data_IF_583349067372
#
_entry.id   IF_583349067372
#
_cell.length_a   1.000
_cell.length_b   1.000
_cell.length_c   1.000
_cell.angle_alpha   90.00
_cell.angle_beta   90.00
_cell.angle_gamma   90.00
#
_symmetry.space_group_name_H-M   'P 1'
#
loop_
_entity.id
_entity.type
_entity.pdbx_description
1 polymer ?
#
# COMPACT_ATOMS: atom_id res chain seq x y z
N UNK A 1 2.96 -2.84 -26.32
CA UNK A 1 4.19 -2.73 -25.81
C UNK A 1 3.94 -3.78 -24.56
N UNK A 2 4.85 -4.94 -23.90
CA UNK A 2 4.89 -5.84 -23.08
C UNK A 2 5.41 -4.97 -21.67
N UNK A 3 4.56 -5.19 -20.43
CA UNK A 3 5.37 -4.84 -19.22
C UNK A 3 5.35 -5.81 -18.33
N UNK A 4 6.58 -5.45 -17.81
CA UNK A 4 6.60 -6.18 -16.52
C UNK A 4 6.55 -6.12 -15.10
N UNK A 5 5.54 -5.93 -14.06
CA UNK A 5 5.20 -5.32 -12.97
C UNK A 5 5.97 -5.81 -11.11
N UNK A 6 6.26 -4.98 -10.91
CA UNK A 6 7.32 -5.65 -9.59
C UNK A 6 7.05 -4.94 -8.46
N UNK A 7 6.43 -4.95 -7.28
CA UNK A 7 5.36 -4.73 -6.62
C UNK A 7 6.36 -4.63 -4.94
N UNK A 8 6.79 -3.71 -4.38
CA UNK A 8 7.48 -3.34 -3.04
C UNK A 8 6.29 -3.05 -1.94
N UNK A 9 5.88 -4.45 -1.72
CA UNK A 9 4.45 -4.76 -0.80
C UNK A 9 4.58 -4.52 0.63
N UNK A 10 6.14 -3.61 0.70
CA UNK A 10 6.47 -2.75 2.68
C UNK A 10 6.37 -1.92 2.57
N UNK A 11 6.48 -0.78 1.07
CA UNK A 11 6.66 0.62 1.32
C UNK A 11 4.79 0.96 0.00
N UNK A 12 4.30 -0.16 -0.17
CA UNK A 12 3.28 0.04 -0.90
C UNK A 12 2.21 -0.81 -0.73
N UNK A 13 0.60 0.20 -0.16
CA UNK A 13 -0.49 -0.72 -0.29
C UNK A 13 -1.23 -0.95 -1.22
N UNK A 14 -1.74 -2.56 -0.96
CA UNK A 14 -2.24 -2.78 -2.09
C UNK A 14 -3.46 -2.46 -2.90
N UNK A 15 -4.14 -1.65 -1.95
CA UNK A 15 -5.09 -0.52 -2.99
C UNK A 15 -4.89 0.34 -4.09
N UNK A 16 -3.44 0.73 -4.34
CA UNK A 16 -2.75 0.85 -5.34
C UNK A 16 -2.88 0.02 -6.81
N UNK A 17 -2.61 -1.33 -6.48
CA UNK A 17 -2.80 -2.37 -7.20
C UNK A 17 -3.55 -2.29 -8.55
N UNK A 18 -4.77 -2.14 -8.61
CA UNK A 18 -5.88 -1.74 -9.49
C UNK A 18 -5.71 0.01 -9.67
N UNK A 19 -5.35 0.62 -9.52
CA UNK A 19 -4.78 1.51 -10.42
C UNK A 19 -3.43 1.77 -11.28
N UNK A 20 -2.25 0.78 -10.56
CA UNK A 20 -1.52 0.29 -11.43
C UNK A 20 -2.02 -0.44 -12.88
N UNK A 21 -2.68 -1.40 -12.60
CA UNK A 21 -3.32 -2.03 -13.58
C UNK A 21 -4.28 -1.29 -14.89
N UNK A 22 -5.14 -0.65 -13.68
CA UNK A 22 -5.59 0.71 -14.99
C UNK A 22 -5.03 1.37 -16.08
N UNK A 23 -3.81 2.25 -15.02
CA UNK A 23 -3.29 2.82 -15.67
C UNK A 23 -2.49 1.83 -16.96
N UNK A 24 -1.69 1.13 -16.53
CA UNK A 24 -1.13 -0.08 -17.18
C UNK A 24 -2.13 -0.46 -18.77
N UNK A 25 -3.57 -0.46 -18.37
CA UNK A 25 -4.18 -1.08 -19.71
C UNK A 25 -4.47 0.03 -20.21
N UNK A 26 -5.19 1.23 -20.11
CA UNK A 26 -5.17 2.56 -20.66
C UNK A 26 -4.11 3.37 -21.53
N UNK A 27 -2.75 3.24 -20.88
CA UNK A 27 -1.69 3.25 -22.21
C UNK A 27 -1.47 1.90 -22.83
N UNK A 28 -2.27 1.02 -23.10
CA UNK A 28 -2.13 -0.19 -24.10
C UNK A 28 -0.94 -0.82 -24.28
N UNK A 29 -0.50 -0.99 -22.62
CA UNK A 29 0.61 -2.47 -21.93
C UNK A 29 -0.26 -3.52 -22.02
N UNK A 30 0.67 -4.95 -22.45
CA UNK A 30 0.08 -5.93 -22.16
C UNK A 30 0.90 -6.28 -20.95
N UNK A 31 0.13 -6.92 -20.01
CA UNK A 31 1.03 -7.00 -18.42
C UNK A 31 1.35 -8.63 -18.64
N UNK A 32 2.64 -8.96 -18.40
CA UNK A 32 3.27 -10.15 -18.44
C UNK A 32 3.33 -10.89 -17.69
N UNK A 33 4.23 -9.80 -16.29
CA UNK A 33 4.82 -10.18 -15.37
C UNK A 33 3.79 -9.30 -14.16
N UNK A 34 3.91 -10.03 -13.12
CA UNK A 34 3.17 -9.28 -11.77
C UNK A 34 3.74 -10.25 -11.21
N UNK A 35 4.89 -9.64 -9.87
CA UNK A 35 5.63 -10.07 -9.01
C UNK A 35 5.25 -8.89 -7.70
N UNK A 36 5.00 -9.50 -6.43
CA UNK A 36 5.16 -8.94 -5.46
C UNK A 36 5.62 -9.11 -4.13
N UNK A 37 6.21 -8.55 -3.97
CA UNK A 37 7.85 -8.85 -2.92
C UNK A 37 7.37 -8.06 -1.32
N UNK A 38 7.50 -9.48 -0.06
CA UNK A 38 7.01 -9.06 1.39
C UNK A 38 7.40 -10.12 1.96
N UNK A 39 7.89 -9.82 3.34
CA UNK A 39 7.58 -10.99 4.30
C UNK A 39 6.18 -10.98 4.47
N UNK A 40 5.34 -12.30 3.95
CA UNK A 40 3.75 -12.96 4.24
C UNK A 40 3.62 -12.61 5.52
N UNK A 41 4.48 -13.21 6.57
CA UNK A 41 4.30 -14.72 8.12
C UNK A 41 3.51 -13.39 8.54
N UNK A 42 3.24 -12.60 8.56
CA UNK A 42 2.65 -11.45 9.49
C UNK A 42 1.69 -10.33 8.55
N UNK A 43 0.42 -11.18 8.13
CA UNK A 43 -0.57 -9.73 8.08
C UNK A 43 -1.69 -10.40 7.06
N UNK A 44 -3.18 -10.21 8.01
CA UNK A 44 -4.34 -9.90 6.92
C UNK A 44 -4.51 -8.81 6.01
N UNK A 45 -5.35 -8.62 4.83
CA UNK A 45 -5.73 -7.72 3.68
C UNK A 45 -5.30 -8.35 2.46
N UNK A 46 -4.10 -8.60 2.42
CA UNK A 46 -3.43 -9.31 1.04
C UNK A 46 -4.38 -10.17 0.95
N UNK A 47 -4.79 -11.22 1.64
CA UNK A 47 -5.52 -12.55 1.53
C UNK A 47 -6.71 -12.75 0.66
N UNK A 48 -7.22 -11.52 0.55
CA UNK A 48 -8.63 -10.90 -0.55
C UNK A 48 -8.12 -10.59 -2.14
N UNK A 49 -6.87 -10.02 -2.12
CA UNK A 49 -6.13 -9.86 -3.64
C UNK A 49 -5.07 -10.97 -3.76
N UNK A 50 -4.73 -11.66 -2.83
CA UNK A 50 -4.44 -13.14 -2.96
C UNK A 50 -5.08 -14.08 -4.17
N UNK A 51 -6.17 -14.35 -3.51
CA UNK A 51 -7.40 -15.04 -4.28
C UNK A 51 -8.09 -14.09 -5.85
N UNK A 52 -7.75 -13.31 -6.41
CA UNK A 52 -8.28 -12.36 -7.39
C UNK A 52 -7.55 -12.10 -8.44
N UNK A 53 -6.17 -12.04 -7.80
CA UNK A 53 -5.33 -11.69 -9.23
C UNK A 53 -3.68 -12.32 -9.69
N UNK A 54 -3.93 -12.36 -11.09
CA UNK A 54 -2.60 -13.40 -11.22
C UNK A 54 -1.21 -12.39 -11.45
N UNK A 55 -1.31 -12.62 -9.35
CA UNK A 55 -0.09 -12.05 -9.42
C UNK A 55 1.20 -12.99 -8.14
N UNK A 56 2.19 -13.13 -8.60
CA UNK A 56 3.30 -13.90 -7.68
C UNK A 56 3.57 -13.16 -6.52
N UNK A 57 3.33 -13.87 -5.42
CA UNK A 57 3.66 -13.75 -4.38
C UNK A 57 4.91 -14.14 -4.02
N UNK A 58 6.19 -12.84 -4.11
CA UNK A 58 7.34 -13.53 -3.73
C UNK A 58 7.70 -13.54 -2.35
N UNK A 59 7.61 -14.11 -1.86
CA UNK A 59 7.61 -14.43 -0.01
C UNK A 59 9.33 -14.45 0.35
N UNK A 60 9.61 -13.62 0.79
CA UNK A 60 10.77 -12.95 1.27
C UNK A 60 10.78 -13.09 2.74
N UNK A 61 11.81 -13.86 3.47
CA UNK A 61 12.19 -14.33 5.07
C UNK A 61 12.59 -13.05 5.40
N UNK A 62 12.05 -12.50 6.37
CA UNK A 62 12.61 -11.19 6.78
C UNK A 62 14.32 -11.10 7.69
N UNK A 63 15.34 -11.66 6.97
CA UNK A 63 16.58 -11.77 7.33
C UNK A 63 17.45 -10.98 8.31
N UNK A 64 17.12 -9.29 7.18
CA UNK A 64 17.60 -8.35 7.41
C UNK A 64 16.60 -7.31 6.30
N UNK A 65 17.01 -5.80 6.54
CA UNK A 65 16.04 -4.79 6.68
C UNK A 65 16.12 -4.46 4.66
N UNK A 66 17.01 -4.85 4.23
CA UNK A 66 16.71 -5.13 2.56
C UNK A 66 16.58 -5.86 1.87
N UNK A 67 16.21 -7.61 2.32
CA UNK A 67 16.51 -8.49 1.32
C UNK A 67 14.72 -8.35 0.49
N UNK A 68 13.61 -7.93 0.72
CA UNK A 68 13.06 -7.83 -0.01
C UNK A 68 13.12 -7.04 -1.31
N UNK A 69 13.96 -6.06 -1.53
CA UNK A 69 14.07 -4.70 -2.34
C UNK A 69 15.51 -5.93 -2.85
N UNK A 70 16.41 -6.23 -2.67
CA UNK A 70 17.63 -7.02 -3.41
C UNK A 70 16.79 -8.50 -3.98
N UNK A 71 15.41 -8.67 -3.55
CA UNK A 71 14.81 -9.95 -4.20
C UNK A 71 14.22 -9.58 -5.22
N UNK A 72 13.34 -8.43 -5.27
CA UNK A 72 12.82 -7.74 -6.75
C UNK A 72 14.15 -7.54 -7.46
N UNK A 73 14.79 -6.37 -6.90
CA UNK A 73 16.15 -5.76 -8.18
C UNK A 73 16.44 -6.96 -9.08
N UNK A 74 16.82 -8.34 -8.47
CA UNK A 74 16.91 -9.79 -9.00
C UNK A 74 16.66 -9.79 -10.00
N UNK A 75 15.12 -10.22 -9.50
CA UNK A 75 13.76 -11.11 -10.46
C UNK A 75 13.80 -9.88 -11.65
N UNK A 76 13.51 -8.29 -11.34
CA UNK A 76 13.60 -7.85 -12.55
C UNK A 76 14.85 -7.55 -13.90
N UNK A 77 15.81 -7.86 -13.29
CA UNK A 77 17.29 -7.77 -13.98
C UNK A 77 17.01 -9.30 -14.69
N UNK A 78 17.00 -10.42 -14.08
CA UNK A 78 16.61 -11.83 -14.22
C UNK A 78 15.40 -11.65 -15.81
N UNK A 79 14.53 -11.46 -15.64
CA UNK A 79 12.81 -11.65 -16.20
C UNK A 79 13.19 -11.09 -17.59
N UNK A 80 14.15 -9.61 -17.32
CA UNK A 80 14.75 -8.81 -18.72
C UNK A 80 15.43 -9.30 -19.30
N UNK A 81 16.87 -10.00 -18.66
CA UNK A 81 17.69 -10.76 -19.21
C UNK A 81 17.29 -11.72 -20.55
N UNK A 82 15.80 -12.83 -19.34
CA UNK A 82 15.66 -14.07 -20.13
C UNK A 82 14.40 -13.75 -20.93
N UNK A 83 14.03 -12.53 -20.68
CA UNK A 83 12.67 -12.72 -21.89
C UNK A 83 13.15 -10.75 -22.56
N UNK A 84 13.43 -11.10 -23.79
CA UNK A 84 13.49 -9.97 -25.06
C UNK A 84 12.00 -9.15 -25.16
N UNK A 85 11.07 -9.84 -25.24
CA UNK A 85 9.73 -9.55 -25.04
C UNK A 85 9.55 -8.15 -24.53
N UNK A 86 10.44 -7.84 -23.33
CA UNK A 86 9.84 -7.15 -22.19
C UNK A 86 10.14 -5.94 -22.49
N UNK A 87 9.34 -4.77 -22.76
CA UNK A 87 9.43 -3.60 -23.85
C UNK A 87 9.77 -2.41 -22.12
N UNK A 88 8.93 -2.64 -21.31
CA UNK A 88 8.50 -1.92 -20.22
C UNK A 88 8.59 -2.46 -19.04
N UNK A 89 9.29 -1.77 -17.84
CA UNK A 89 9.44 -1.92 -16.38
C UNK A 89 8.47 -1.31 -15.37
N UNK A 90 7.24 -1.56 -14.79
CA UNK A 90 7.04 -1.00 -13.86
C UNK A 90 7.39 -1.50 -12.58
N UNK A 91 8.19 -0.32 -11.60
CA UNK A 91 8.65 -0.11 -10.48
C UNK A 91 7.25 0.20 -9.38
N UNK A 92 6.58 -0.51 -8.57
CA UNK A 92 5.66 -0.03 -7.84
C UNK A 92 6.45 0.62 -6.00
N UNK A 93 6.67 1.27 -5.91
CA UNK A 93 7.43 1.65 -4.99
C UNK A 93 7.69 3.60 -4.73
N UNK A 94 7.31 4.01 -3.71
CA UNK A 94 7.88 5.12 -3.31
C UNK A 94 9.07 5.32 -2.54
N UNK A 95 10.18 4.30 -2.39
CA UNK A 95 11.39 4.45 -2.02
C UNK A 95 12.69 5.00 -3.00
N UNK A 96 13.52 5.42 -2.62
CA UNK A 96 14.63 5.90 -3.52
C UNK A 96 15.78 4.82 -3.82
N UNK A 97 15.78 4.08 -2.95
CA UNK A 97 16.83 2.74 -3.33
C UNK A 97 16.27 2.07 -4.53
N UNK A 98 15.64 2.41 -5.31
CA UNK A 98 15.74 1.40 -7.02
C UNK A 98 16.24 2.30 -7.97
N UNK A 99 16.42 3.42 -7.61
CA UNK A 99 17.11 4.34 -8.77
C UNK A 99 18.56 3.85 -9.24
N UNK A 100 19.12 2.94 -9.18
CA UNK A 100 20.25 2.55 -9.35
C UNK A 100 20.02 1.11 -10.39
N UNK A 101 18.44 0.84 -10.16
CA UNK A 101 18.26 -0.39 -11.12
C UNK A 101 17.36 0.38 -12.28
N UNK A 102 16.61 1.10 -11.82
CA UNK A 102 16.06 1.81 -12.86
C UNK A 102 16.76 2.64 -13.93
N UNK A 103 18.46 3.12 -13.58
CA UNK A 103 19.50 3.63 -14.26
C UNK A 103 20.17 2.19 -15.38
N UNK A 104 20.18 1.02 -14.67
CA UNK A 104 20.63 -0.20 -15.74
C UNK A 104 19.79 -0.51 -16.33
N UNK A 105 18.29 -0.40 -15.97
CA UNK A 105 17.53 -1.05 -17.50
C UNK A 105 16.79 -0.06 -18.33
N UNK A 106 17.07 1.09 -18.10
CA UNK A 106 17.55 2.34 -18.94
C UNK A 106 18.37 2.08 -20.17
N UNK A 107 19.47 2.17 -19.34
CA UNK A 107 21.03 1.52 -20.46
C UNK A 107 20.72 0.33 -21.12
N UNK A 108 19.85 -0.71 -20.69
CA UNK A 108 19.70 -1.76 -21.34
C UNK A 108 18.37 -1.35 -22.39
N UNK A 109 17.89 -0.11 -22.66
CA UNK A 109 17.15 0.23 -23.58
C UNK A 109 15.66 -0.19 -23.20
N UNK A 110 15.43 -0.58 -21.90
CA UNK A 110 13.76 -0.66 -21.36
C UNK A 110 13.00 1.20 -21.20
N UNK A 111 11.89 0.74 -21.33
CA UNK A 111 11.39 2.03 -20.66
C UNK A 111 10.90 1.69 -19.06
N UNK A 112 11.53 2.56 -17.93
CA UNK A 112 10.99 2.34 -16.71
C UNK A 112 10.11 3.26 -16.49
N UNK A 113 8.81 2.64 -15.50
CA UNK A 113 8.08 3.57 -15.32
C UNK A 113 7.90 3.13 -13.66
N UNK A 114 8.41 4.46 -13.08
CA UNK A 114 7.73 4.55 -11.47
C UNK A 114 6.62 4.77 -10.92
N UNK A 115 5.97 3.99 -9.86
CA UNK A 115 4.32 4.07 -9.89
C UNK A 115 4.88 4.60 -7.76
N UNK A 116 4.33 5.76 -7.36
CA UNK A 116 4.98 5.83 -6.15
C UNK A 116 4.12 7.28 -5.82
N UNK A 117 3.96 7.43 -4.21
CA UNK A 117 3.14 8.47 -3.59
C UNK A 117 3.44 9.85 -3.50
N UNK A 118 2.88 10.63 -3.26
CA UNK A 118 3.83 12.27 -3.37
C UNK A 118 5.22 12.63 -2.05
N UNK A 119 5.21 11.73 -1.59
CA UNK A 119 6.14 12.23 -0.65
C UNK A 119 7.62 11.00 -1.35
N UNK A 120 7.64 11.05 -2.18
CA UNK A 120 8.81 10.50 -3.24
C UNK A 120 9.93 11.52 -3.39
N UNK A 121 10.88 11.94 -3.31
CA UNK A 121 11.84 13.08 -3.49
C UNK A 121 11.65 13.17 -4.50
N UNK A 122 11.86 14.50 -5.43
CA UNK A 122 12.18 14.78 -6.88
C UNK A 122 13.14 13.76 -7.29
N UNK A 123 14.50 14.18 -6.97
CA UNK A 123 15.59 13.72 -7.51
C UNK A 123 15.44 12.10 -7.82
N UNK A 124 14.28 11.17 -7.30
CA UNK A 124 14.06 9.73 -7.62
C UNK A 124 13.48 9.64 -8.85
N UNK A 125 12.40 10.46 -8.38
CA UNK A 125 11.48 10.71 -9.85
C UNK A 125 12.28 10.59 -11.03
N UNK A 126 12.74 11.63 -11.22
CA UNK A 126 13.53 12.11 -12.53
C UNK A 126 14.33 11.11 -12.78
N UNK A 127 14.71 10.18 -12.13
CA UNK A 127 15.43 8.53 -12.72
C UNK A 127 14.96 7.73 -13.53
N UNK A 128 13.59 7.46 -13.44
CA UNK A 128 12.45 7.37 -14.14
C UNK A 128 12.68 7.80 -15.40
N UNK A 129 11.85 6.81 -16.60
CA UNK A 129 11.36 7.47 -17.62
C UNK A 129 10.47 7.76 -17.98
N UNK A 130 9.27 7.51 -16.76
CA UNK A 130 8.16 8.23 -16.27
C UNK A 130 7.75 7.99 -14.73
N UNK A 131 7.00 9.19 -14.13
CA UNK A 131 6.81 8.54 -12.74
C UNK A 131 5.21 9.24 -12.72
N UNK A 132 4.46 8.06 -12.10
CA UNK A 132 3.42 8.70 -12.27
C UNK A 132 3.37 8.13 -10.56
N UNK A 133 2.20 9.36 -10.10
CA UNK A 133 1.96 9.53 -8.58
C UNK A 133 0.91 8.64 -8.55
N UNK A 134 1.00 8.08 -7.73
CA UNK A 134 -0.12 7.33 -6.94
C UNK A 134 -0.55 8.13 -5.81
N UNK A 135 -2.09 8.26 -6.13
CA UNK A 135 -2.90 9.24 -5.49
C UNK A 135 -3.86 8.28 -4.81
N UNK A 136 -3.49 7.98 -3.35
CA UNK A 136 -4.73 7.33 -2.41
C UNK A 136 -6.20 8.00 -2.62
N UNK A 137 -6.88 7.53 -3.73
CA UNK A 137 -8.53 8.01 -3.58
C UNK A 137 -8.72 7.17 -2.15
N UNK A 138 -9.11 8.05 -1.11
CA UNK A 138 -9.92 7.43 -0.22
C UNK A 138 -11.11 7.15 -1.24
N UNK A 139 -10.52 6.05 -1.59
CA UNK A 139 -12.26 5.02 -1.98
C UNK A 139 -13.19 5.21 -0.74
N UNK A 140 -14.11 5.89 -0.82
CA UNK A 140 -15.07 5.41 0.48
C UNK A 140 -15.50 4.35 0.75
N UNK A 141 -15.30 4.40 2.01
CA UNK A 141 -15.42 2.80 3.00
C UNK A 141 -14.38 1.66 2.52
N UNK A 142 -13.25 2.25 3.40
CA UNK A 142 -12.38 0.65 4.07
C UNK A 142 -13.64 0.24 5.00
N UNK A 143 -14.00 -1.02 4.76
CA UNK A 143 -14.47 -1.95 5.81
C UNK A 143 -14.07 -1.37 7.50
N UNK A 144 -15.10 -0.40 7.70
CA UNK A 144 -14.99 0.38 9.61
C UNK A 144 -15.77 -0.37 9.98
N UNK A 145 -16.12 -1.56 9.89
CA UNK A 145 -17.20 -2.45 10.43
C UNK A 145 -16.54 -3.12 12.17
N UNK A 146 -15.23 -3.21 11.86
CA UNK A 146 -14.52 -3.35 13.12
C UNK A 146 -14.42 -2.39 14.28
N UNK A 147 -14.36 -1.43 13.75
CA UNK A 147 -14.47 0.39 14.46
C UNK A 147 -15.59 0.54 14.87
N UNK A 148 -16.42 0.49 14.26
CA UNK A 148 -17.69 0.46 14.40
C UNK A 148 -17.98 -0.62 15.54
N UNK A 149 -18.01 -1.39 15.64
CA UNK A 149 -18.60 -2.25 16.57
C UNK A 149 -17.75 -1.58 17.60
N UNK A 150 -16.36 -1.92 17.65
CA UNK A 150 -15.47 -1.59 18.79
C UNK A 150 -16.25 0.14 19.34
N UNK A 151 -16.28 0.96 18.87
CA UNK A 151 -17.30 2.15 19.46
C UNK A 151 -18.28 1.25 20.13
N UNK A 152 -19.44 1.00 19.50
CA UNK A 152 -20.97 0.42 19.76
C UNK A 152 -20.88 -0.35 21.55
N UNK A 153 -19.12 -1.20 21.46
CA UNK A 153 -19.18 -2.15 22.52
C UNK A 153 -18.38 -1.52 23.52
N UNK A 154 -17.56 -0.38 23.42
CA UNK A 154 -17.17 0.48 24.50
C UNK A 154 -17.73 1.67 24.99
N UNK A 155 -19.06 1.99 24.08
CA UNK A 155 -19.90 2.95 24.36
C UNK A 155 -20.88 2.90 25.57
N UNK A 156 -21.04 2.07 25.75
CA UNK A 156 -22.68 1.95 26.95
C UNK A 156 -23.35 2.78 27.33
N UNK A 157 -23.87 3.25 28.29
CA UNK A 157 -24.86 4.91 28.35
C UNK A 157 -24.48 5.94 27.62
N UNK A 158 -23.19 6.01 27.08
CA UNK A 158 -21.65 7.17 27.42
C UNK A 158 -22.06 7.40 25.59
N UNK A 159 -23.02 8.60 25.24
CA UNK A 159 -22.35 8.81 23.52
C UNK A 159 -21.30 9.51 23.49
N UNK A 160 -20.35 9.18 24.26
CA UNK A 160 -18.76 9.63 23.35
C UNK A 160 -18.07 8.26 24.27
N UNK A 161 -16.99 7.74 23.59
CA UNK A 161 -15.67 7.12 23.48
C UNK A 161 -15.03 7.57 24.06
N UNK A 162 -13.60 7.68 24.49
CA UNK A 162 -12.33 7.48 24.84
C UNK A 162 -11.16 6.84 23.84
N UNK A 163 -11.09 7.13 22.38
CA UNK A 163 -10.29 6.69 21.34
C UNK A 163 -9.17 5.75 21.94
N UNK A 164 -7.82 5.72 23.66
CA UNK A 164 -7.68 4.47 24.05
C UNK A 164 -8.63 3.36 24.34
N UNK A 165 -10.00 3.25 24.53
CA UNK A 165 -10.34 2.18 24.90
C UNK A 165 -10.67 1.61 23.14
N UNK A 166 -11.70 2.41 22.32
CA UNK A 166 -11.37 1.61 21.56
C UNK A 166 -10.30 0.79 20.88
N UNK A 167 -8.92 1.51 20.96
CA UNK A 167 -7.77 0.86 20.41
C UNK A 167 -7.77 0.17 21.21
N UNK A 168 -7.53 -0.10 22.34
CA UNK A 168 -7.71 -1.66 23.72
C UNK A 168 -9.06 -2.72 22.97
N UNK A 169 -9.95 -2.17 22.84
CA UNK A 169 -11.19 -3.15 22.73
C UNK A 169 -10.50 -3.76 21.07
N UNK A 170 -10.30 -3.44 20.15
CA UNK A 170 -9.64 -4.01 19.27
C UNK A 170 -8.45 -4.57 19.19
N UNK A 171 -7.37 -4.42 19.80
CA UNK A 171 -6.62 -5.22 20.62
C UNK A 171 -6.67 -6.08 21.47
N UNK A 172 -7.52 -6.43 22.01
CA UNK A 172 -7.97 -7.70 22.85
C UNK A 172 -8.50 -8.60 22.16
N UNK A 173 -9.37 -8.21 20.81
CA UNK A 173 -9.68 -9.01 19.72
C UNK A 173 -8.43 -10.19 19.17
N UNK A 174 -7.36 -9.56 19.02
CA UNK A 174 -6.34 -9.93 18.67
C UNK A 174 -5.46 -9.06 17.68
N UNK A 175 -6.15 -8.45 16.88
CA UNK A 175 -5.61 -7.40 15.79
C UNK A 175 -4.66 -5.61 16.63
N UNK A 176 -3.72 -5.76 16.19
CA UNK A 176 -2.96 -4.80 16.47
C UNK A 176 -3.34 -3.96 15.26
N UNK A 177 -4.49 -2.92 14.99
CA UNK A 177 -5.20 -2.23 14.64
C UNK A 177 -4.42 -0.74 14.67
N UNK A 178 -3.67 -0.36 13.60
CA UNK A 178 -3.75 1.03 12.82
C UNK A 178 -4.45 1.74 12.09
N UNK A 179 -4.27 3.21 12.07
CA UNK A 179 -5.17 4.24 11.24
C UNK A 179 -4.45 3.35 9.62
N UNK A 180 -3.02 3.25 9.76
CA UNK A 180 -2.63 2.92 8.61
C UNK A 180 -3.10 1.81 7.61
N UNK A 181 -3.63 1.06 8.37
CA UNK A 181 -3.97 -0.57 7.93
C UNK A 181 -5.63 -0.27 7.14
N UNK A 182 -6.50 1.21 7.52
CA UNK A 182 -7.20 1.90 6.94
C UNK A 182 -6.88 3.02 5.90
N UNK A 183 -5.87 3.05 5.73
CA UNK A 183 -5.11 4.24 4.49
C UNK A 183 -4.74 5.31 5.51
N UNK A 184 -5.19 5.72 7.07
CA UNK A 184 -5.21 6.99 7.41
C UNK A 184 -4.06 6.92 8.32
N UNK A 185 -3.20 8.64 8.30
CA UNK A 185 -2.14 8.34 8.99
C UNK A 185 -2.07 8.69 10.40
N UNK A 186 -3.76 9.08 11.12
CA UNK A 186 -3.92 8.82 12.31
C UNK A 186 -5.29 8.66 12.65
N UNK A 187 -5.42 8.44 13.88
CA UNK A 187 -6.92 7.96 14.35
C UNK A 187 -7.71 9.07 14.09
N UNK A 188 -7.36 10.31 14.54
CA UNK A 188 -8.17 11.55 13.74
C UNK A 188 -8.37 12.33 12.76
N UNK A 189 -7.47 11.63 12.13
CA UNK A 189 -7.63 11.64 10.72
C UNK A 189 -8.64 10.82 9.76
N UNK A 190 -8.34 9.58 10.33
CA UNK A 190 -9.37 8.66 10.03
C UNK A 190 -11.16 8.78 10.51
N UNK A 191 -11.47 9.29 11.61
CA UNK A 191 -12.47 9.70 11.82
C UNK A 191 -13.49 11.24 11.42
N UNK A 192 -12.24 11.98 11.04
CA UNK A 192 -12.69 13.03 10.13
C UNK A 192 -13.08 13.15 9.03
N UNK A 193 -12.45 12.26 8.22
CA UNK A 193 -12.24 11.65 7.07
C UNK A 193 -14.13 11.20 6.74
N UNK A 194 -14.27 10.30 8.07
CA UNK A 194 -15.73 9.45 7.75
C UNK A 194 -16.64 10.26 8.98
N UNK A 195 -17.02 11.68 9.08
CA UNK A 195 -17.84 12.10 9.32
C UNK A 195 -19.18 11.84 9.36
N UNK A 196 -19.14 10.82 8.21
CA UNK A 196 -20.65 10.27 8.53
C UNK A 196 -21.10 9.18 9.11
N UNK A 197 -20.04 8.22 9.47
CA UNK A 197 -19.96 7.83 10.39
C UNK A 197 -20.10 7.97 11.87
N UNK A 198 -18.97 8.63 12.25
CA UNK A 198 -18.09 9.27 13.68
C UNK A 198 -18.01 10.88 13.86
N UNK A 199 -18.71 10.80 14.83
CA UNK A 199 -18.70 12.58 15.25
C UNK A 199 -17.52 12.12 16.54
N UNK A 200 -16.74 13.20 16.24
CA UNK A 200 -15.25 13.43 17.50
C UNK A 200 -15.55 14.74 18.45
N UNK A 201 -14.43 14.72 19.40
CA UNK A 201 -14.34 15.59 20.44
C UNK A 201 -13.38 16.06 20.98
N UNK A 202 -12.79 16.82 21.21
CA UNK A 202 -11.04 17.13 21.33
C UNK A 202 -10.91 17.12 22.62
N UNK A 203 -11.72 17.78 23.39
CA UNK A 203 -11.77 18.20 24.91
C UNK A 203 -12.12 16.97 26.08
N UNK A 204 -11.22 15.63 25.90
CA UNK A 204 -11.43 14.09 26.47
C UNK A 204 -9.88 13.97 26.88
N UNK A 205 -9.55 14.41 28.30
CA UNK A 205 -8.33 13.75 28.94
C UNK A 205 -7.15 13.57 28.12
N UNK A 206 -6.80 15.18 27.22
CA UNK A 206 -5.68 14.77 26.78
C UNK A 206 -5.23 13.14 25.55
N UNK A 207 -6.76 12.68 25.05
CA UNK A 207 -7.14 12.19 24.14
C UNK A 207 -8.45 12.22 23.46
N UNK A 208 -8.50 11.47 22.25
CA UNK A 208 -9.97 11.91 21.32
C UNK A 208 -11.20 10.94 21.78
N UNK A 209 -12.07 11.82 21.93
CA UNK A 209 -13.61 11.26 22.30
C UNK A 209 -14.10 10.76 20.70
N UNK A 210 -14.50 9.72 20.44
CA UNK A 210 -15.09 9.44 19.31
C UNK A 210 -16.93 8.88 19.19
N UNK A 211 -17.70 8.90 18.98
CA UNK A 211 -19.64 8.41 19.08
C UNK A 211 -19.56 8.13 17.38
N UNK A 212 -20.42 7.27 17.26
CA UNK A 212 -21.36 7.06 15.98
C UNK A 212 -22.20 8.45 16.19
N UNK A 213 -22.14 9.00 14.36
CA UNK A 213 -23.06 9.70 13.90
C UNK A 213 -24.70 9.42 14.22
#
# INVERSE_FOLDING_TARGET
MKIALYFDCQNVSHVFLRDVISYCQNEHYEIIIKKAYKDFTKHCGWDEVLQASDIEFVHVFNCKSNCADLSLCLDALEDIMVSTQIDAIGIISSDCDFMPLTIKLKKLGKIVLGFGEQKTKQSAKDAYSNFILLHRQIDKICDLSDIVQAVKESSGSNSYVCNAKVVNFLQNKGNKVKPTDYGFTSWKNLYESNAQIFKIKSDFKSDLAVALV
#
